data_IF_739180096649
#
_entry.id   IF_739180096649
#
_cell.length_a   1.000
_cell.length_b   1.000
_cell.length_c   1.000
_cell.angle_alpha   90.00
_cell.angle_beta   90.00
_cell.angle_gamma   90.00
#
_symmetry.space_group_name_H-M   'P 1'
#
loop_
_entity.id
_entity.type
_entity.pdbx_description
1 polymer ?
#
# COMPACT_ATOMS: atom_id res chain seq x y z
N UNK A 1 -7.47 24.86 18.71
CA UNK A 1 -7.27 24.62 17.37
C UNK A 1 -6.23 25.19 16.88
N UNK A 2 -4.42 24.44 17.34
CA UNK A 2 -3.28 24.50 16.64
C UNK A 2 -3.41 25.16 14.95
N UNK A 3 -2.63 25.92 14.34
CA UNK A 3 -2.28 26.45 13.22
C UNK A 3 -2.77 24.85 12.40
N UNK A 4 -3.23 24.60 11.41
CA UNK A 4 -3.35 23.76 10.48
C UNK A 4 -1.82 23.57 9.72
N UNK A 5 -1.12 22.18 10.10
CA UNK A 5 0.33 22.29 9.92
C UNK A 5 0.00 21.86 8.24
N UNK A 6 0.96 22.39 7.81
CA UNK A 6 0.93 22.55 6.32
C UNK A 6 1.42 21.23 5.99
N UNK A 7 1.01 20.47 4.88
CA UNK A 7 1.10 19.25 4.37
C UNK A 7 2.83 18.98 3.84
N UNK A 8 3.74 19.76 4.31
CA UNK A 8 4.90 19.65 4.25
C UNK A 8 5.91 19.08 5.22
N UNK A 9 6.78 18.26 5.57
CA UNK A 9 7.64 18.19 7.04
C UNK A 9 8.63 18.86 6.64
N UNK A 10 9.14 19.13 7.90
CA UNK A 10 10.60 19.75 8.08
C UNK A 10 11.61 18.68 7.92
N UNK A 11 13.02 19.13 7.68
CA UNK A 11 13.81 18.20 7.46
C UNK A 11 13.83 17.43 8.59
N UNK A 12 14.02 18.15 9.83
CA UNK A 12 13.91 17.30 11.32
C UNK A 12 12.67 16.41 11.36
N UNK A 13 11.45 16.20 10.83
CA UNK A 13 10.32 16.00 10.56
C UNK A 13 10.81 14.88 10.10
N UNK A 14 11.46 14.55 9.08
CA UNK A 14 11.37 13.68 8.02
C UNK A 14 12.50 12.61 8.16
N UNK A 15 13.34 12.86 8.94
CA UNK A 15 14.04 12.12 9.53
C UNK A 15 13.30 10.99 10.75
N UNK A 16 12.36 11.59 11.46
CA UNK A 16 11.50 10.71 12.52
C UNK A 16 10.52 9.80 11.57
N UNK A 17 10.26 9.82 10.11
CA UNK A 17 9.40 9.13 9.55
C UNK A 17 10.43 8.11 9.06
N UNK A 18 11.68 7.90 9.19
CA UNK A 18 12.11 6.99 8.97
C UNK A 18 12.16 5.36 9.22
N UNK A 19 12.04 5.43 11.18
CA UNK A 19 12.08 4.59 11.83
C UNK A 19 10.54 3.71 11.52
N UNK A 20 9.56 4.61 11.94
CA UNK A 20 8.26 3.92 11.94
C UNK A 20 8.30 3.11 10.32
N UNK A 21 8.83 3.61 9.20
CA UNK A 21 8.74 3.10 7.64
C UNK A 21 9.72 1.69 7.67
N UNK A 22 11.04 1.43 8.28
CA UNK A 22 11.26 0.63 8.74
C UNK A 22 10.99 -0.65 9.34
N UNK A 23 9.99 -0.12 10.50
CA UNK A 23 9.49 -0.98 11.30
C UNK A 23 8.13 -1.62 10.46
N UNK A 24 7.63 -1.11 9.88
CA UNK A 24 6.32 -1.41 8.89
C UNK A 24 6.87 -2.11 7.84
N UNK A 25 8.21 -1.86 7.27
CA UNK A 25 8.72 -3.20 6.35
C UNK A 25 9.07 -4.28 6.62
N UNK A 26 9.61 -4.43 8.12
CA UNK A 26 9.56 -5.59 8.97
C UNK A 26 8.97 -6.66 9.28
N UNK A 27 7.33 -5.47 9.53
CA UNK A 27 6.54 -6.52 9.68
C UNK A 27 5.97 -7.05 8.56
N UNK A 28 6.00 -6.30 7.58
CA UNK A 28 5.55 -6.83 6.06
C UNK A 28 6.65 -8.08 5.61
N UNK A 29 7.90 -8.15 5.91
CA UNK A 29 8.90 -9.04 5.54
C UNK A 29 8.29 -10.26 6.43
N UNK A 30 8.32 -10.12 7.49
CA UNK A 30 7.73 -11.36 8.59
C UNK A 30 6.84 -11.80 8.24
N UNK A 31 5.86 -11.33 8.34
CA UNK A 31 4.14 -11.69 7.56
C UNK A 31 4.36 -12.54 6.19
N UNK A 32 4.85 -11.42 5.06
CA UNK A 32 5.43 -12.31 4.10
C UNK A 32 5.96 -13.70 3.64
N UNK A 33 6.79 -13.91 4.63
CA UNK A 33 7.34 -15.16 4.84
C UNK A 33 6.81 -16.25 5.44
N UNK A 34 5.46 -16.11 6.26
CA UNK A 34 5.18 -16.99 7.00
C UNK A 34 3.51 -16.98 6.17
N UNK A 35 3.56 -16.79 5.21
CA UNK A 35 2.22 -17.29 3.89
C UNK A 35 2.36 -18.03 3.03
N UNK A 36 1.51 -19.11 3.75
CA UNK A 36 1.83 -20.28 3.13
C UNK A 36 0.43 -21.48 3.24
N UNK A 37 -0.38 -22.07 2.94
CA UNK A 37 -1.77 -23.03 2.37
C UNK A 37 -1.49 -23.22 3.92
N UNK A 38 -3.18 -23.32 4.46
CA UNK A 38 -3.78 -23.59 6.30
C UNK A 38 -2.78 -22.54 7.07
N UNK A 39 -2.27 -21.42 6.80
CA UNK A 39 -1.97 -20.15 7.50
C UNK A 39 -3.24 -19.34 7.61
N UNK A 40 -3.67 -18.94 9.42
CA UNK A 40 -4.92 -18.18 9.52
C UNK A 40 -4.63 -16.64 9.04
N UNK A 41 -5.57 -16.08 8.83
CA UNK A 41 -4.74 -14.38 9.14
C UNK A 41 -4.87 -13.66 10.40
N UNK A 42 -5.26 -14.30 10.52
CA UNK A 42 -5.13 -13.96 12.71
C UNK A 42 -3.36 -14.21 12.90
N UNK A 43 -3.08 -15.62 12.24
CA UNK A 43 -1.68 -15.88 12.63
C UNK A 43 -0.64 -15.20 12.09
N UNK A 44 -0.93 -14.36 10.86
CA UNK A 44 -0.62 -13.65 10.52
C UNK A 44 -0.33 -12.01 11.42
N UNK A 45 -1.60 -11.87 11.39
CA UNK A 45 -2.08 -10.71 12.35
C UNK A 45 -0.95 -10.70 13.82
N UNK A 46 -0.82 -11.76 14.43
CA UNK A 46 -0.32 -11.75 15.12
C UNK A 46 1.66 -11.74 15.14
N UNK A 47 1.92 -12.28 14.24
CA UNK A 47 3.10 -11.64 13.64
C UNK A 47 3.55 -10.80 13.06
N UNK A 48 2.62 -9.80 12.73
CA UNK A 48 3.04 -8.30 12.53
C UNK A 48 3.00 -8.10 13.74
N UNK A 49 2.13 -8.19 15.03
CA UNK A 49 1.96 -7.79 16.14
C UNK A 49 3.17 -7.51 16.93
N UNK A 50 3.34 -8.87 17.20
CA UNK A 50 5.07 -9.13 17.40
C UNK A 50 6.09 -8.49 17.13
N UNK A 51 6.21 -8.62 15.75
CA UNK A 51 7.50 -8.20 15.15
C UNK A 51 7.38 -6.20 15.48
N UNK A 52 5.87 -5.41 15.64
CA UNK A 52 6.10 -4.31 15.55
C UNK A 52 6.62 -3.77 17.15
N UNK A 53 5.88 -4.50 18.09
CA UNK A 53 5.82 -4.33 19.01
C UNK A 53 7.70 -4.50 19.79
N UNK A 54 8.18 -5.49 19.08
CA UNK A 54 9.67 -6.07 19.69
C UNK A 54 10.44 -4.76 19.20
N UNK A 55 10.22 -4.45 17.99
CA UNK A 55 10.47 -3.10 17.51
C UNK A 55 10.75 -1.76 18.25
N UNK A 56 9.72 -1.73 19.44
CA UNK A 56 9.34 -0.61 20.18
C UNK A 56 8.29 0.29 19.43
N UNK A 57 7.70 -0.13 18.49
CA UNK A 57 6.72 0.38 17.75
C UNK A 57 5.03 -0.14 18.50
N UNK A 58 4.41 0.58 17.62
CA UNK A 58 2.82 0.50 18.18
C UNK A 58 1.88 -0.05 16.79
N UNK A 59 1.27 -0.71 16.75
CA UNK A 59 0.10 -1.29 15.46
C UNK A 59 -0.60 -0.06 15.74
N UNK A 60 -0.31 0.77 14.66
CA UNK A 60 -1.21 1.84 14.10
C UNK A 60 -2.58 1.73 13.86
N UNK A 61 -3.19 0.89 12.84
CA UNK A 61 -4.42 0.72 13.04
C UNK A 61 -5.36 0.06 14.01
N UNK A 62 -4.44 -0.13 15.29
CA UNK A 62 -5.26 -1.04 16.21
C UNK A 62 -5.44 0.10 16.87
N UNK A 63 -5.25 1.54 16.50
CA UNK A 63 -5.25 3.00 17.17
C UNK A 63 -6.86 3.74 16.77
N UNK A 64 -7.03 2.81 15.49
CA UNK A 64 -8.63 3.24 14.76
C UNK A 64 -9.65 3.01 15.44
N UNK A 65 -10.40 3.95 15.88
CA UNK A 65 -11.71 3.32 16.35
C UNK A 65 -12.48 2.12 16.11
N UNK A 66 -12.49 1.03 16.52
CA UNK A 66 -13.47 -0.11 16.30
C UNK A 66 -12.73 -0.53 15.56
N UNK A 67 -11.31 -0.66 15.02
CA UNK A 67 -10.18 -2.09 14.24
C UNK A 67 -9.42 -2.32 15.81
N UNK A 68 -9.44 -3.83 15.83
CA UNK A 68 -9.08 -4.68 17.13
C UNK A 68 -7.85 -5.06 16.38
N UNK A 69 -7.18 -5.15 14.93
CA UNK A 69 -6.22 -5.74 14.85
C UNK A 69 -4.69 -4.63 14.01
N UNK A 70 -3.71 -5.39 14.09
CA UNK A 70 -2.27 -5.04 13.24
C UNK A 70 -2.45 -4.66 12.23
N UNK A 71 -2.85 -5.88 11.42
CA UNK A 71 -2.94 -5.40 9.67
C UNK A 71 -4.28 -5.97 9.57
N UNK A 72 -4.67 -4.97 7.87
CA UNK A 72 -5.59 -5.88 7.08
C UNK A 72 -5.28 -6.73 6.15
N UNK A 73 -5.77 -7.60 6.28
CA UNK A 73 -5.99 -8.98 5.56
C UNK A 73 -6.89 -9.41 4.56
N UNK A 74 -6.88 -8.93 3.20
CA UNK A 74 -7.38 -8.62 2.10
C UNK A 74 -7.59 -10.14 1.33
N UNK A 75 -8.70 -10.84 1.52
CA UNK A 75 -8.27 -12.62 0.31
C UNK A 75 -8.86 -12.39 -1.06
N UNK A 76 -8.66 -12.43 -1.82
CA UNK A 76 -9.07 -12.80 -3.32
C UNK A 76 -10.51 -11.82 -3.40
N UNK A 77 -11.94 -11.71 -3.94
CA UNK A 77 -12.25 -10.35 -4.02
C UNK A 77 -12.67 -9.39 -2.46
N UNK A 78 -11.64 -9.53 -1.67
CA UNK A 78 -11.52 -8.46 -0.81
C UNK A 78 -10.95 -7.31 -1.10
N UNK A 79 -10.83 -6.21 -1.34
CA UNK A 79 -10.08 -5.08 -2.04
C UNK A 79 -9.16 -4.24 -1.07
N UNK A 80 -9.83 -4.10 0.18
CA UNK A 80 -9.31 -3.68 1.35
C UNK A 80 -9.60 -3.65 2.73
N UNK A 81 -9.31 -3.36 3.86
CA UNK A 81 -9.69 -3.47 5.41
C UNK A 81 -10.11 -5.04 5.39
N UNK A 82 -9.59 -6.13 4.62
CA UNK A 82 -10.15 -7.21 5.37
C UNK A 82 -9.87 -7.50 6.72
N UNK A 83 -11.05 -8.08 7.80
CA UNK A 83 -10.45 -8.43 9.00
C UNK A 83 -9.88 -9.32 9.14
N UNK A 84 -8.64 -9.74 9.80
CA UNK A 84 -8.03 -10.62 10.28
C UNK A 84 -9.06 -11.83 10.91
N UNK A 85 -9.16 -12.88 10.35
CA UNK A 85 -9.98 -14.66 11.24
C UNK A 85 -9.50 -15.83 10.85
N UNK A 86 -9.99 -16.51 11.31
CA UNK A 86 -9.39 -18.00 11.64
C UNK A 86 -9.53 -18.72 10.62
N UNK A 87 -9.84 -18.11 9.15
CA UNK A 87 -9.97 -18.94 7.83
C UNK A 87 -9.01 -19.19 7.59
N UNK A 88 -8.41 -20.52 7.28
CA UNK A 88 -7.17 -20.59 6.71
C UNK A 88 -6.89 -20.30 5.41
N UNK A 89 -5.43 -19.59 4.91
CA UNK A 89 -5.56 -19.67 3.72
C UNK A 89 -5.49 -20.35 2.75
N UNK A 90 -5.84 -20.73 1.51
CA UNK A 90 -6.26 -21.92 0.36
C UNK A 90 -5.32 -21.71 -0.37
N UNK A 91 -4.44 -22.61 -1.34
CA UNK A 91 -3.89 -22.93 -2.19
C UNK A 91 -4.43 -22.06 -3.29
N UNK A 92 -3.84 -20.91 -4.18
CA UNK A 92 -4.36 -20.30 -4.98
C UNK A 92 -5.23 -18.97 -4.66
N UNK A 93 -5.32 -18.56 -3.07
CA UNK A 93 -5.49 -17.28 -2.77
C UNK A 93 -4.53 -16.61 -3.12
N UNK A 94 -4.90 -15.20 -3.54
CA UNK A 94 -4.31 -14.29 -3.78
C UNK A 94 -4.96 -13.30 -2.18
N UNK A 95 -3.60 -12.37 -1.57
CA UNK A 95 -3.98 -11.96 -0.46
C UNK A 95 -3.08 -11.06 -0.15
N UNK A 96 -4.17 -9.66 -0.33
CA UNK A 96 -3.33 -8.60 0.08
C UNK A 96 -2.96 -8.27 1.45
N UNK A 97 -1.77 -7.88 2.27
CA UNK A 97 -1.45 -7.51 3.46
C UNK A 97 -1.39 -6.41 3.62
N UNK A 98 -1.70 -5.20 4.18
CA UNK A 98 -1.88 -4.04 4.59
C UNK A 98 -1.46 -3.40 6.37
N UNK A 99 -0.31 -2.98 6.03
CA UNK A 99 0.06 -2.96 7.51
C UNK A 99 0.79 -1.88 8.03
N UNK A 100 0.58 -0.64 9.07
CA UNK A 100 1.51 0.24 9.97
C UNK A 100 1.81 0.37 10.96
N UNK A 101 2.81 0.98 11.65
CA UNK A 101 3.24 0.92 12.63
C UNK A 101 3.52 2.33 13.04
N UNK A 102 3.45 2.78 14.08
CA UNK A 102 4.02 4.13 14.95
C UNK A 102 5.01 3.96 15.66
N UNK A 103 5.76 5.05 15.41
CA UNK A 103 7.15 4.95 16.62
C UNK A 103 7.07 6.07 16.87
N UNK A 104 7.44 6.60 17.95
CA UNK A 104 7.80 7.87 18.70
C UNK A 104 6.79 8.99 17.88
N UNK A 105 5.10 8.32 17.85
CA UNK A 105 3.94 9.45 17.18
C UNK A 105 4.17 9.51 15.51
N UNK A 106 4.92 8.70 15.06
CA UNK A 106 5.12 9.20 13.70
C UNK A 106 4.93 7.73 12.82
N UNK A 107 4.03 8.10 11.86
CA UNK A 107 3.68 6.41 11.23
C UNK A 107 4.18 6.42 9.88
N UNK A 108 4.58 4.83 9.53
CA UNK A 108 4.54 4.39 8.23
C UNK A 108 3.14 3.32 7.90
N UNK A 109 3.11 3.43 6.50
CA UNK A 109 2.02 2.39 6.07
C UNK A 109 2.71 1.53 5.00
N UNK A 110 2.58 0.30 4.51
CA UNK A 110 2.51 -0.36 3.47
C UNK A 110 1.68 -1.29 2.92
N UNK A 111 1.62 -1.82 1.77
CA UNK A 111 1.04 -2.89 1.21
C UNK A 111 1.20 -3.71 0.50
N UNK A 112 1.18 -5.12 0.29
CA UNK A 112 1.54 -6.01 -0.59
C UNK A 112 0.37 -7.10 -1.06
N UNK A 113 0.50 -7.60 -1.99
CA UNK A 113 -0.20 -8.77 -3.06
C UNK A 113 0.27 -9.83 -2.79
N UNK A 114 -0.05 -11.16 -2.75
CA UNK A 114 0.89 -12.42 -3.04
C UNK A 114 -0.10 -13.35 -3.12
N UNK A 115 0.13 -14.00 -4.36
CA UNK A 115 -0.82 -15.44 -4.23
C UNK A 115 0.09 -16.94 -3.79
N UNK A 116 -1.42 -17.29 -3.15
CA UNK A 116 -0.53 -18.55 -2.30
C UNK A 116 -0.53 -20.00 -4.03
N UNK A 117 0.47 -20.68 -3.54
CA UNK A 117 0.79 -21.28 -4.87
C UNK A 117 -0.08 -22.87 -4.91
N UNK A 118 -0.43 -22.58 -6.36
CA UNK A 118 -1.26 -23.94 -6.55
C UNK A 118 -0.99 -24.52 -7.65
N UNK A 119 -0.23 -25.50 -7.57
CA UNK A 119 0.18 -26.59 -8.93
C UNK A 119 -1.08 -27.04 -9.40
N UNK A 120 -2.38 -26.96 -8.71
CA UNK A 120 -3.63 -27.89 -9.55
C UNK A 120 -4.23 -26.90 -10.53
N UNK A 121 -4.20 -25.37 -9.81
CA UNK A 121 -4.75 -24.77 -10.63
C UNK A 121 -4.06 -23.28 -11.58
N UNK A 122 -2.93 -23.64 -12.35
CA UNK A 122 -1.50 -22.84 -13.19
C UNK A 122 -2.77 -21.60 -13.73
N UNK A 123 -3.76 -21.43 -14.30
CA UNK A 123 -4.53 -20.80 -14.76
C UNK A 123 -4.94 -19.82 -14.03
N UNK A 124 -6.01 -19.99 -12.70
CA UNK A 124 -6.15 -19.33 -11.53
C UNK A 124 -4.78 -18.42 -11.25
N UNK A 125 -3.68 -19.23 -10.51
CA UNK A 125 -2.47 -18.15 -9.75
C UNK A 125 -1.94 -17.86 -11.21
N UNK A 126 -1.87 -18.24 -12.39
CA UNK A 126 -1.40 -16.69 -13.63
C UNK A 126 -1.87 -15.70 -13.43
N UNK A 127 -4.26 -15.69 -13.62
CA UNK A 127 -4.51 -14.50 -13.90
C UNK A 127 -4.05 -13.89 -12.27
N UNK A 128 -4.22 -14.12 -10.88
CA UNK A 128 -3.58 -13.52 -9.70
C UNK A 128 -2.51 -12.67 -9.61
N UNK A 129 -1.47 -13.60 -10.23
CA UNK A 129 -0.21 -13.14 -10.14
C UNK A 129 0.08 -11.93 -11.18
N UNK A 130 -1.11 -11.90 -12.34
CA UNK A 130 -0.93 -10.83 -13.32
C UNK A 130 -1.04 -9.84 -12.89
N UNK A 131 -2.41 -9.91 -12.37
CA UNK A 131 -3.32 -8.90 -11.24
C UNK A 131 -2.14 -8.07 -9.88
N UNK A 132 -1.70 -9.01 -9.28
CA UNK A 132 -0.70 -8.67 -8.69
C UNK A 132 0.47 -7.61 -8.93
N UNK A 133 0.86 -8.43 -10.24
CA UNK A 133 2.38 -7.85 -10.88
C UNK A 133 2.04 -6.88 -11.54
N UNK A 134 0.84 -6.20 -12.17
CA UNK A 134 0.26 -5.13 -12.42
C UNK A 134 0.02 -4.16 -11.56
N UNK A 135 -0.73 -4.03 -10.60
CA UNK A 135 -0.73 -3.30 -9.26
C UNK A 135 0.49 -3.00 -8.70
N UNK A 136 1.35 -3.92 -8.60
CA UNK A 136 3.19 -3.31 -8.07
C UNK A 136 3.78 -2.19 -9.25
N UNK A 137 3.58 -2.82 -10.45
CA UNK A 137 4.08 -1.96 -11.27
C UNK A 137 3.81 -0.72 -11.51
N UNK A 138 2.23 -0.61 -11.25
CA UNK A 138 1.71 0.88 -11.47
C UNK A 138 1.91 1.60 -9.89
N UNK A 139 2.23 1.05 -9.35
CA UNK A 139 2.58 2.06 -8.00
C UNK A 139 3.92 2.17 -8.11
N UNK A 140 5.13 0.98 -8.22
CA UNK A 140 6.43 1.86 -8.62
C UNK A 140 6.33 2.93 -10.07
N UNK A 141 5.41 2.65 -10.78
CA UNK A 141 5.59 3.91 -11.97
C UNK A 141 5.12 5.49 -11.36
N UNK A 142 4.07 5.13 -10.19
CA UNK A 142 3.87 6.44 -9.64
C UNK A 142 4.97 6.97 -8.75
N UNK A 143 5.46 6.04 -8.12
CA UNK A 143 6.49 6.55 -7.46
C UNK A 143 8.05 7.15 -8.45
N UNK A 144 8.11 6.56 -9.37
CA UNK A 144 8.97 7.39 -10.13
C UNK A 144 8.62 8.74 -10.44
N UNK A 145 6.86 8.51 -11.31
CA UNK A 145 6.66 9.72 -11.42
C UNK A 145 6.80 11.24 -10.61
N UNK A 146 7.08 10.59 -9.12
CA UNK A 146 6.49 11.45 -7.93
C UNK A 146 8.62 12.28 -8.25
N UNK A 147 9.42 11.28 -8.26
CA UNK A 147 10.42 12.22 -8.61
C UNK A 147 10.65 12.99 -9.65
N UNK A 148 9.90 13.38 -10.43
CA UNK A 148 10.02 14.25 -12.25
C UNK A 148 8.93 15.01 -11.77
N UNK A 149 7.56 14.90 -11.50
CA UNK A 149 6.32 15.49 -11.78
C UNK A 149 6.41 17.40 -11.01
N UNK A 150 6.15 18.08 -11.16
CA UNK A 150 6.12 19.20 -10.66
C UNK A 150 4.35 19.36 -9.69
N UNK A 151 3.61 18.69 -9.70
CA UNK A 151 2.28 18.14 -9.19
C UNK A 151 1.85 17.15 -8.57
N UNK A 152 1.10 16.61 -7.71
CA UNK A 152 0.78 15.13 -7.00
C UNK A 152 -0.20 14.40 -7.79
N UNK A 153 -0.95 15.60 -8.86
CA UNK A 153 -2.20 14.70 -9.53
C UNK A 153 -1.64 13.85 -10.98
N UNK A 154 -0.39 14.41 -10.97
CA UNK A 154 0.55 13.74 -12.17
C UNK A 154 0.69 12.27 -12.02
N UNK A 155 1.13 11.99 -10.77
CA UNK A 155 0.97 10.50 -10.05
C UNK A 155 0.30 9.78 -10.46
N UNK A 156 -1.36 9.96 -10.19
CA UNK A 156 -2.11 9.14 -10.50
C UNK A 156 -2.33 8.70 -11.69
N UNK A 157 -1.92 9.75 -12.64
CA UNK A 157 -1.98 9.74 -13.99
C UNK A 157 -0.42 8.53 -14.35
N UNK A 158 0.37 8.18 -14.20
CA UNK A 158 1.30 7.39 -13.51
C UNK A 158 1.10 5.83 -13.72
N UNK A 159 -0.06 5.86 -13.13
CA UNK A 159 -0.77 4.72 -11.93
C UNK A 159 -1.31 4.19 -13.73
N UNK A 160 -2.37 5.13 -13.80
CA UNK A 160 -3.90 4.51 -14.53
C UNK A 160 -3.24 4.34 -15.91
N UNK A 161 -2.26 4.72 -16.54
CA UNK A 161 -1.37 4.18 -17.85
C UNK A 161 -1.18 3.12 -17.54
N UNK A 162 0.22 2.52 -16.72
CA UNK A 162 0.69 1.30 -16.13
C UNK A 162 -0.52 0.55 -16.34
N UNK A 163 -1.56 0.39 -16.13
CA UNK A 163 -2.73 -0.77 -15.92
C UNK A 163 -3.33 -0.60 -17.38
N UNK A 164 -3.70 0.39 -17.80
CA UNK A 164 -4.20 0.64 -19.27
C UNK A 164 -3.74 -0.42 -20.21
N UNK A 165 -2.04 0.00 -19.86
CA UNK A 165 -1.63 -0.71 -21.16
C UNK A 165 -1.23 -1.80 -21.08
N UNK A 166 -1.31 -2.88 -19.72
CA UNK A 166 -1.64 -3.87 -19.77
C UNK A 166 -2.76 -4.98 -20.06
N UNK A 167 -3.74 -3.79 -20.49
CA UNK A 167 -5.19 -4.67 -20.67
C UNK A 167 -5.03 -5.09 -22.21
N UNK A 168 -5.79 -5.95 -22.19
CA UNK A 168 -5.71 -6.78 -23.67
C UNK A 168 -7.05 -7.46 -24.45
N UNK A 169 -7.53 -7.37 -25.30
CA UNK A 169 -8.79 -8.14 -25.64
C UNK A 169 -9.57 -9.34 -24.66
N UNK A 170 -10.35 -9.06 -23.71
CA UNK A 170 -11.00 -9.55 -23.13
C UNK A 170 -10.60 -9.97 -21.36
N UNK A 171 -9.67 -8.68 -21.35
CA UNK A 171 -8.89 -8.97 -19.83
C UNK A 171 -9.00 -6.81 -19.52
N UNK A 172 -9.60 -6.59 -18.66
CA UNK A 172 -9.84 -5.35 -18.49
C UNK A 172 -9.45 -5.03 -16.61
N UNK A 173 -9.12 -4.22 -16.16
CA UNK A 173 -8.65 -3.81 -14.75
C UNK A 173 -9.75 -3.04 -14.54
N UNK A 174 -10.55 -3.13 -13.32
CA UNK A 174 -11.05 -1.71 -12.67
C UNK A 174 -9.75 -1.12 -11.48
N UNK A 175 -9.91 0.14 -11.81
CA UNK A 175 -9.32 0.99 -10.75
C UNK A 175 -10.18 1.64 -9.73
N UNK A 176 -9.99 0.92 -8.42
CA UNK A 176 -10.94 1.69 -6.83
C UNK A 176 -10.67 3.35 -6.91
N UNK A 177 -11.86 4.03 -7.28
CA UNK A 177 -11.65 5.22 -6.57
C UNK A 177 -12.53 5.82 -5.44
N UNK A 178 -13.12 4.77 -4.69
CA UNK A 178 -13.52 4.96 -3.27
C UNK A 178 -12.51 5.62 -2.29
N UNK A 179 -11.57 4.43 -2.71
CA UNK A 179 -9.81 4.51 -2.09
C UNK A 179 -8.95 4.77 -2.62
N UNK A 180 -8.03 6.37 -1.92
CA UNK A 180 -7.11 6.98 -2.24
C UNK A 180 -5.95 6.92 -1.25
N UNK A 181 -4.84 6.90 -1.29
CA UNK A 181 -3.33 7.13 -1.18
C UNK A 181 -3.48 8.98 -0.34
N UNK A 182 -2.86 8.79 0.49
CA UNK A 182 -2.74 10.07 2.07
C UNK A 182 -1.48 10.53 2.16
N UNK A 183 -1.71 11.81 2.40
CA UNK A 183 -0.44 12.55 3.37
C UNK A 183 -0.33 11.50 4.52
N UNK A 184 0.80 11.36 4.97
CA UNK A 184 1.41 10.69 6.15
C UNK A 184 2.41 11.25 7.35
N UNK A 185 2.44 10.91 8.46
CA UNK A 185 2.96 12.10 9.16
C UNK A 185 2.78 11.75 11.07
N UNK A 186 2.14 12.30 11.87
CA UNK A 186 1.72 12.28 12.84
C UNK A 186 0.57 11.33 12.82
N UNK A 187 -0.18 11.71 11.87
CA UNK A 187 -1.51 10.53 11.76
C UNK A 187 -1.24 9.88 10.43
N UNK A 188 -2.09 8.63 10.83
CA UNK A 188 -1.50 7.57 9.60
C UNK A 188 -2.32 8.48 8.40
N UNK A 189 -3.59 9.08 8.20
CA UNK A 189 -4.14 9.53 7.56
C UNK A 189 -4.40 11.13 7.47
N UNK A 190 -3.06 11.65 6.95
CA UNK A 190 -3.51 13.33 6.42
C UNK A 190 -3.39 13.90 4.95
N UNK A 191 -3.91 15.22 4.90
CA UNK A 191 -3.77 15.59 3.26
C UNK A 191 -2.30 15.75 3.14
N UNK A 192 -2.24 15.57 1.99
CA UNK A 192 -3.38 15.65 0.90
C UNK A 192 -3.86 13.89 0.31
N UNK A 193 -5.01 14.17 -0.17
CA UNK A 193 -5.45 12.75 -1.00
C UNK A 193 -4.31 12.61 -2.22
N UNK A 194 -4.24 11.09 -2.61
CA UNK A 194 -3.25 10.69 -3.51
C UNK A 194 -4.08 9.60 -4.38
N UNK A 195 -4.69 10.29 -5.81
CA UNK A 195 -5.21 9.12 -6.46
C UNK A 195 -4.30 8.62 -7.77
N UNK A 196 -5.40 7.58 -7.07
CA UNK A 196 -4.19 6.01 -8.05
C UNK A 196 -4.81 6.12 -9.80
N UNK A 197 -5.70 7.10 -9.89
CA UNK A 197 -6.36 7.34 -11.48
C UNK A 197 -6.03 8.99 -11.82
N UNK A 198 -6.44 9.05 -13.23
CA UNK A 198 -6.37 10.26 -13.50
C UNK A 198 -7.14 11.59 -13.00
N UNK A 199 -7.22 12.98 -12.60
CA UNK A 199 -8.32 13.33 -12.17
C UNK A 199 -7.90 14.94 -13.06
N UNK A 200 -8.76 15.23 -12.40
CA UNK A 200 -8.99 17.18 -13.02
C UNK A 200 -8.20 17.90 -11.89
N UNK A 201 -7.27 18.78 -12.38
CA UNK A 201 -6.47 19.82 -11.51
C UNK A 201 -5.15 19.30 -11.55
N UNK A 202 -4.41 19.81 -11.27
CA UNK A 202 -2.96 19.69 -10.53
C UNK A 202 -2.44 18.95 -9.44
N UNK A 203 -3.69 19.19 -8.18
CA UNK A 203 -3.00 18.80 -6.82
C UNK A 203 -2.09 19.80 -6.39
N UNK A 204 -1.85 19.54 -5.17
CA UNK A 204 -0.74 20.12 -4.43
C UNK A 204 0.79 20.30 -5.22
N UNK A 205 1.78 21.05 -5.07
CA UNK A 205 3.35 20.81 -5.80
C UNK A 205 4.07 19.55 -4.98
N UNK A 206 4.73 18.94 -5.89
CA UNK A 206 5.67 18.05 -4.88
C UNK A 206 6.83 19.08 -4.94
N UNK A 207 7.78 18.61 -3.86
CA UNK A 207 8.78 19.39 -2.89
C UNK A 207 8.92 18.74 -2.13
N UNK A 208 9.98 19.26 -1.57
CA UNK A 208 10.98 18.92 -0.03
C UNK A 208 10.26 18.93 0.74
N UNK A 209 9.65 17.79 1.75
CA UNK A 209 8.60 17.88 3.08
C UNK A 209 7.97 16.96 2.65
N UNK A 210 7.03 17.01 1.48
CA UNK A 210 6.12 15.87 0.90
C UNK A 210 6.31 14.39 1.59
N UNK A 211 4.96 14.38 2.27
CA UNK A 211 5.43 12.94 2.34
C UNK A 211 3.60 12.04 2.74
N UNK A 212 4.14 11.12 1.71
CA UNK A 212 2.71 10.38 1.35
C UNK A 212 2.88 9.27 0.81
N UNK A 213 1.26 8.22 1.09
CA UNK A 213 0.95 6.61 0.82
C UNK A 213 0.67 7.06 -0.68
N UNK A 214 1.25 5.84 -0.99
CA UNK A 214 0.90 5.72 -2.96
C UNK A 214 0.42 3.93 -3.05
N UNK A 215 -1.18 4.10 -2.83
CA UNK A 215 -1.58 2.43 -2.60
C UNK A 215 -2.95 2.21 -3.58
N UNK A 216 -2.42 1.79 -5.19
CA UNK A 216 -3.01 0.96 -5.80
C UNK A 216 -3.48 0.08 -5.22
N UNK A 217 -5.39 0.35 -5.49
CA UNK A 217 -5.91 -1.21 -5.69
C UNK A 217 -7.04 -1.26 -6.80
N UNK A 218 -6.25 -2.48 -7.34
CA UNK A 218 -7.08 -2.99 -8.74
C UNK A 218 -7.42 -4.39 -8.47
N UNK A 219 -8.69 -4.35 -9.42
CA UNK A 219 -9.90 -5.58 -10.02
C UNK A 219 -9.80 -6.45 -11.08
N UNK A 220 -10.19 -7.51 -10.79
CA UNK A 220 -10.04 -8.19 -12.39
C UNK A 220 -11.79 -7.78 -13.11
N UNK A 221 -12.52 -7.38 -12.55
CA UNK A 221 -14.27 -7.01 -12.25
C UNK A 221 -14.38 -5.70 -11.94
N UNK A 222 -15.58 -5.39 -11.56
CA UNK A 222 -15.95 -4.19 -11.19
C UNK A 222 -15.35 -3.30 -10.38
N UNK A 223 -15.39 -1.95 -10.41
CA UNK A 223 -15.28 -1.19 -9.08
C UNK A 223 -15.96 -0.60 -7.97
N UNK A 224 -17.03 -1.13 -8.60
CA UNK A 224 -18.40 -1.29 -7.14
C UNK A 224 -18.13 -2.35 -6.31
N UNK A 225 -18.19 -1.95 -5.08
CA UNK A 225 -17.71 -2.14 -4.01
C UNK A 225 -18.76 -2.27 -3.29
N UNK A 226 -18.70 -3.17 -1.81
CA UNK A 226 -19.31 -3.23 -1.07
C UNK A 226 -19.10 -3.57 0.72
N UNK A 227 -19.46 -2.82 1.62
CA UNK A 227 -18.79 -3.35 3.46
C UNK A 227 -19.74 -4.41 3.66
N UNK A 228 -18.98 -5.67 4.00
CA UNK A 228 -19.11 -6.84 4.94
C UNK A 228 -19.73 -6.23 6.09
N UNK A 229 -20.73 -7.75 7.04
CA UNK A 229 -21.05 -7.35 8.04
C UNK A 229 -20.34 -7.07 9.36
N UNK A 230 -18.72 -7.35 8.94
CA UNK A 230 -17.79 -7.07 10.30
C UNK A 230 -17.55 -5.45 10.72
N UNK A 231 -18.48 -4.28 9.08
CA UNK A 231 -18.16 -2.99 9.52
C UNK A 231 -16.85 -2.65 8.91
N UNK A 232 -15.85 -3.82 8.40
CA UNK A 232 -14.97 -3.14 7.86
C UNK A 232 -14.32 -3.62 6.40
N UNK A 233 -13.96 -4.91 6.16
CA UNK A 233 -14.33 -5.67 4.71
C UNK A 233 -14.93 -5.06 3.65
N UNK A 234 -14.25 -4.65 2.43
CA UNK A 234 -14.86 -3.98 1.63
C UNK A 234 -14.25 -5.39 0.34
N UNK A 235 -15.83 -5.72 -0.54
CA UNK A 235 -15.63 -6.54 -1.29
C UNK A 235 -15.79 -6.06 -2.65
N UNK A 236 -15.92 -6.83 -3.50
CA UNK A 236 -16.30 -6.48 -4.86
C UNK A 236 -17.52 -6.54 -4.83
N UNK A 237 -18.60 -6.23 -6.33
CA UNK A 237 -20.07 -6.61 -5.98
C UNK A 237 -20.31 -7.70 -6.61
N UNK A 238 -18.99 -7.93 -7.84
CA UNK A 238 -18.85 -9.49 -8.45
C UNK A 238 -18.13 -10.47 -8.35
N UNK A 239 -17.95 -10.89 -6.99
CA UNK A 239 -16.83 -12.01 -6.38
C UNK A 239 -15.30 -11.58 -7.34
N UNK A 240 -15.28 -10.52 -8.69
CA UNK A 240 -13.92 -10.39 -8.89
C UNK A 240 -12.44 -10.30 -7.60
N UNK A 241 -11.17 -10.90 -8.09
CA UNK A 241 -10.37 -10.86 -7.45
C UNK A 241 -9.98 -9.37 -6.85
N UNK A 242 -9.11 -9.05 -6.32
CA UNK A 242 -8.47 -7.77 -6.28
C UNK A 242 -7.35 -7.52 -5.90
N UNK A 243 -6.39 -6.48 -5.77
CA UNK A 243 -4.87 -6.67 -5.08
C UNK A 243 -4.61 -5.12 -5.02
N UNK A 244 -4.06 -5.13 -3.70
CA UNK A 244 -3.56 -3.88 -3.22
C UNK A 244 -1.90 -3.62 -3.07
N UNK A 245 -1.27 -2.76 -3.78
CA UNK A 245 0.21 -2.51 -3.28
C UNK A 245 0.42 -0.98 -2.40
N UNK A 246 1.10 -0.74 -1.78
CA UNK A 246 1.81 0.64 -1.15
C UNK A 246 3.00 0.55 -0.85
N UNK A 247 3.35 2.09 -0.89
CA UNK A 247 3.87 2.09 0.29
C UNK A 247 4.27 4.00 0.56
N UNK A 248 4.70 4.23 1.86
CA UNK A 248 5.21 5.38 2.08
C UNK A 248 6.41 6.13 1.37
N UNK A 249 6.52 7.50 1.04
CA UNK A 249 7.31 7.93 0.67
C UNK A 249 7.26 9.49 0.89
N UNK A 250 8.94 9.84 1.07
CA UNK A 250 9.30 10.94 1.58
C UNK A 250 10.20 11.92 -0.10
N UNK A 251 9.40 12.59 0.05
CA UNK A 251 10.36 13.72 -0.70
C UNK A 251 11.18 14.66 0.01
N UNK A 252 12.77 14.82 -0.48
CA UNK A 252 13.48 15.74 0.35
C UNK A 252 14.70 16.43 -0.90
N UNK A 253 15.27 17.10 -0.47
CA UNK A 253 16.20 18.13 -1.15
C UNK A 253 16.73 17.52 -2.03
N UNK A 254 17.27 16.03 -1.53
CA UNK A 254 18.44 15.14 -2.18
C UNK A 254 17.01 14.30 -3.29
N UNK A 255 15.95 14.42 -3.48
CA UNK A 255 15.48 13.30 -3.90
C UNK A 255 13.91 12.68 -3.57
N UNK A 256 13.67 11.41 -3.52
CA UNK A 256 12.69 10.51 -3.27
C UNK A 256 13.27 9.47 -1.91
N UNK A 257 12.72 9.15 -1.37
CA UNK A 257 12.99 8.09 -0.63
C UNK A 257 12.10 7.31 -0.18
N UNK A 258 11.57 5.76 -0.52
CA UNK A 258 10.61 5.03 -0.14
C UNK A 258 10.74 4.33 1.82
N UNK A 259 10.32 5.24 2.30
CA UNK A 259 10.40 4.72 4.02
C UNK A 259 10.23 3.65 4.07
N UNK A 260 9.19 3.05 3.31
CA UNK A 260 8.71 1.25 3.40
C UNK A 260 9.56 0.83 2.78
N UNK A 261 10.70 0.68 1.98
CA UNK A 261 11.51 -0.54 1.37
C UNK A 261 13.07 -0.32 1.75
N UNK A 262 13.25 -1.04 2.06
CA UNK A 262 14.86 -1.79 2.73
C UNK A 262 15.77 -0.61 2.25
N UNK A 263 15.87 -0.50 0.58
CA UNK A 263 16.87 0.09 0.14
C UNK A 263 16.66 1.40 -0.14
N UNK A 264 15.07 1.98 0.10
CA UNK A 264 14.46 3.08 -0.31
C UNK A 264 13.93 3.10 -1.70
N UNK A 265 13.59 1.73 -2.47
CA UNK A 265 13.16 1.44 -3.18
C UNK A 265 14.49 1.30 -4.70
N UNK A 266 15.56 1.73 -4.40
CA UNK A 266 16.66 1.54 -5.39
C UNK A 266 16.60 0.35 -6.40
N UNK A 267 16.53 -1.06 -6.00
CA UNK A 267 16.03 -1.92 -6.82
C UNK A 267 14.90 -1.82 -8.05
N UNK A 268 14.03 -1.50 -7.21
CA UNK A 268 12.40 -1.06 -8.10
C UNK A 268 12.59 0.16 -8.97
N UNK A 269 12.91 1.10 -8.69
CA UNK A 269 13.80 2.31 -8.89
C UNK A 269 14.58 2.13 -10.21
N UNK A 270 15.66 1.55 -10.38
CA UNK A 270 16.38 1.32 -11.28
C UNK A 270 15.75 1.21 -12.60
N UNK A 271 14.69 0.47 -12.81
CA UNK A 271 14.59 0.24 -14.29
C UNK A 271 13.83 2.01 -14.73
N UNK A 272 13.69 2.96 -14.69
CA UNK A 272 13.08 4.12 -14.16
C UNK A 272 14.37 5.09 -14.46
N UNK A 273 15.94 4.99 -13.80
CA UNK A 273 16.81 5.01 -14.18
C UNK A 273 17.39 6.55 -12.93
N UNK A 274 16.11 6.44 -11.77
CA UNK A 274 15.98 7.22 -11.10
C UNK A 274 16.96 6.57 -9.40
N UNK A 275 17.72 7.25 -9.00
CA UNK A 275 18.58 6.81 -7.71
C UNK A 275 18.17 7.82 -6.69
N UNK A 276 17.09 6.92 -5.61
CA UNK A 276 16.78 7.32 -4.31
C UNK A 276 18.18 8.10 -3.49
N UNK A 277 17.66 8.44 -2.55
CA UNK A 277 18.67 9.01 -1.87
C UNK A 277 18.47 9.51 -0.47
N UNK A 278 19.04 8.38 0.50
CA UNK A 278 18.68 8.13 1.86
C UNK A 278 18.22 9.48 2.40
N UNK A 279 17.61 9.98 3.75
CA UNK A 279 17.10 10.84 4.19
C UNK A 279 18.56 10.94 5.46
N UNK A 280 18.97 12.16 5.46
CA UNK A 280 20.13 12.19 6.43
C UNK A 280 19.97 13.48 7.08
#
# INVERSE_FOLDING_TARGET
MGPARGIYKSAAELKLLVEPGRVTAAALDAVRAAIAPGVTTLELDAIAERTIRDAGGIPNFALEPGYTHTICASVNSAVVHGMPNERPLEAGDIVSIDCGAEVNGWNGDAAFSVVVPDPSRPELVASRQRLSDVTEASLWAGIAALAEVSHLNDVGAAIEDVIVADEEPGLSYGIIEDFTGHGIGRSMHEEPPVFNYRVRGRGPKVKAGLVIAIEPMVTLGTIETHTLADDWTIVTNDDSDAAHWEHSIAVHPGGIWVLTAVDGGAHKLAPFGIVPTAIQ
#
